data_IF_824020697689
#
_entry.id   IF_824020697689
#
_cell.length_a   1.000
_cell.length_b   1.000
_cell.length_c   1.000
_cell.angle_alpha   90.00
_cell.angle_beta   90.00
_cell.angle_gamma   90.00
#
_symmetry.space_group_name_H-M   'P 1'
#
loop_
_entity.id
_entity.type
_entity.pdbx_description
1 polymer ?
#
# COMPACT_ATOMS: atom_id res chain seq x y z
N UNK A 1 31.79 -5.41 -15.68
CA UNK A 1 32.10 -4.15 -16.24
C UNK A 1 33.76 -4.08 -15.52
N UNK A 2 34.24 -4.51 -16.85
CA UNK A 2 35.86 -3.67 -16.61
C UNK A 2 36.23 -2.44 -17.12
N UNK A 3 36.50 -1.57 -15.89
CA UNK A 3 36.71 -0.38 -15.89
C UNK A 3 37.84 -0.35 -16.58
N UNK A 4 37.96 0.74 -17.90
CA UNK A 4 39.17 0.68 -18.61
C UNK A 4 39.95 2.10 -17.96
N UNK A 5 41.18 1.26 -17.91
CA UNK A 5 42.03 2.01 -16.81
C UNK A 5 42.82 3.44 -17.46
N UNK A 6 42.57 3.41 -18.83
CA UNK A 6 42.76 4.80 -19.50
C UNK A 6 41.77 5.45 -19.64
N UNK A 7 40.44 5.50 -19.04
CA UNK A 7 38.63 6.30 -18.62
C UNK A 7 38.73 6.77 -17.56
N UNK A 8 39.56 5.85 -16.28
CA UNK A 8 39.20 6.00 -14.89
C UNK A 8 40.08 5.79 -14.36
N UNK A 9 40.29 6.62 -13.53
CA UNK A 9 41.17 6.60 -12.34
C UNK A 9 40.80 5.43 -11.34
N UNK A 10 41.59 3.91 -11.83
CA UNK A 10 41.21 2.72 -11.06
C UNK A 10 41.24 2.90 -9.35
N UNK A 11 42.17 3.50 -9.11
CA UNK A 11 42.58 3.51 -7.47
C UNK A 11 41.68 4.42 -6.78
N UNK A 12 41.04 5.35 -7.37
CA UNK A 12 40.09 6.15 -7.09
C UNK A 12 38.64 5.42 -6.56
N UNK A 13 37.98 4.73 -8.11
CA UNK A 13 36.89 4.27 -8.36
C UNK A 13 36.89 3.00 -7.06
N UNK A 14 38.31 2.59 -7.08
CA UNK A 14 37.84 1.53 -5.88
C UNK A 14 37.63 2.16 -4.47
N UNK A 15 38.72 2.86 -4.25
CA UNK A 15 38.30 4.04 -3.11
C UNK A 15 36.57 4.82 -2.64
N UNK A 16 35.99 4.87 -3.51
CA UNK A 16 34.93 5.53 -4.00
C UNK A 16 33.68 4.15 -3.84
N UNK A 17 34.13 3.37 -4.09
CA UNK A 17 33.17 2.02 -4.13
C UNK A 17 33.32 1.09 -2.93
N UNK A 18 34.47 1.59 -2.15
CA UNK A 18 34.83 0.90 -0.92
C UNK A 18 33.83 1.80 0.02
N UNK A 19 34.18 3.16 -0.20
CA UNK A 19 33.53 4.01 0.97
C UNK A 19 31.97 3.67 0.94
N UNK A 20 31.41 3.63 -0.69
CA UNK A 20 29.78 3.40 -1.05
C UNK A 20 29.51 2.12 0.19
N UNK A 21 30.27 1.22 -0.03
CA UNK A 21 29.99 -0.10 0.57
C UNK A 21 29.71 -0.28 2.24
N UNK A 22 31.03 0.55 2.72
CA UNK A 22 31.07 0.78 4.02
C UNK A 22 29.64 1.50 4.57
N UNK A 23 29.28 2.26 3.59
CA UNK A 23 27.94 3.32 4.20
C UNK A 23 26.73 2.34 3.85
N UNK A 24 26.45 1.36 2.99
CA UNK A 24 25.49 0.57 2.81
C UNK A 24 25.41 -0.33 3.98
N UNK A 25 26.68 -1.07 4.31
CA UNK A 25 26.81 -1.92 5.38
C UNK A 25 26.05 -1.43 6.81
N UNK A 26 26.70 -0.11 6.93
CA UNK A 26 26.23 1.01 8.48
C UNK A 26 24.31 0.63 8.55
N UNK A 27 24.14 1.25 7.05
CA UNK A 27 22.60 1.14 6.67
C UNK A 27 21.80 -0.36 6.58
N UNK A 28 22.43 -1.39 6.11
CA UNK A 28 21.77 -2.62 6.29
C UNK A 28 21.96 -2.83 8.12
N UNK A 29 22.59 -3.01 8.73
CA UNK A 29 22.54 -3.05 10.10
C UNK A 29 21.36 -2.51 11.19
N UNK A 30 21.62 -0.57 10.26
CA UNK A 30 20.25 -0.06 11.37
C UNK A 30 19.28 -0.46 10.81
N UNK A 31 18.69 -0.85 9.54
CA UNK A 31 17.51 -0.90 9.29
C UNK A 31 17.47 -2.64 10.02
N UNK A 32 18.77 -3.18 10.16
CA UNK A 32 17.53 -4.82 10.82
C UNK A 32 17.73 -4.39 12.52
N UNK A 33 18.64 -3.28 12.97
CA UNK A 33 17.77 -3.12 14.41
C UNK A 33 16.22 -2.37 14.47
N UNK A 34 16.30 -1.57 13.43
CA UNK A 34 14.56 -0.81 13.32
C UNK A 34 13.32 -2.16 12.98
N UNK A 35 13.47 -3.03 12.22
CA UNK A 35 12.96 -4.47 11.85
C UNK A 35 12.22 -5.25 12.96
N UNK A 36 13.26 -5.02 14.07
CA UNK A 36 12.94 -5.83 15.53
C UNK A 36 11.52 -4.38 16.14
N UNK A 37 11.26 -3.11 15.41
CA UNK A 37 9.94 -2.79 16.34
C UNK A 37 9.77 -1.32 14.83
N UNK A 38 8.77 -1.92 14.53
CA UNK A 38 8.21 -1.29 13.00
C UNK A 38 6.66 -0.87 13.53
N UNK A 39 6.99 0.51 13.82
CA UNK A 39 5.82 1.53 14.27
C UNK A 39 4.73 1.24 13.26
N UNK A 40 4.96 1.25 12.21
CA UNK A 40 4.23 1.58 11.09
C UNK A 40 3.47 0.00 10.99
N UNK A 41 4.12 -1.07 10.78
CA UNK A 41 3.42 -2.27 11.01
C UNK A 41 2.56 -2.19 12.12
N UNK A 42 2.67 -1.70 13.57
CA UNK A 42 1.67 -2.28 14.82
C UNK A 42 0.51 -0.97 14.46
N UNK A 43 0.85 0.18 13.60
CA UNK A 43 -0.23 1.42 13.81
C UNK A 43 -1.47 0.35 12.62
N UNK A 44 -0.93 0.11 11.85
CA UNK A 44 -1.90 -0.91 11.01
C UNK A 44 -2.51 -1.74 11.55
N UNK A 45 -1.87 -2.74 11.77
CA UNK A 45 -2.54 -3.91 12.81
C UNK A 45 -3.28 -3.30 14.21
N UNK A 46 -3.16 -2.32 14.80
CA UNK A 46 -4.21 -1.54 15.56
C UNK A 46 -5.55 -1.29 14.97
N UNK A 47 -5.13 -0.62 13.68
CA UNK A 47 -6.77 0.01 12.95
C UNK A 47 -7.16 -1.38 12.26
N UNK A 48 -6.62 -2.45 11.97
CA UNK A 48 -7.29 -3.74 11.54
C UNK A 48 -8.14 -4.43 12.93
N UNK A 49 -7.14 -4.33 13.85
CA UNK A 49 -7.70 -4.96 14.86
C UNK A 49 -9.15 -4.71 15.74
N UNK A 50 -8.97 -3.07 15.55
CA UNK A 50 -10.07 -2.21 16.24
C UNK A 50 -11.38 -1.81 14.94
N UNK A 51 -10.80 -3.04 13.87
CA UNK A 51 -12.01 -3.01 12.55
C UNK A 51 -13.06 -4.19 12.78
N UNK A 52 -14.10 -4.08 13.54
CA UNK A 52 -14.87 -5.36 13.45
C UNK A 52 -15.93 -6.20 12.55
N UNK A 53 -16.44 -4.63 11.96
CA UNK A 53 -17.98 -4.76 11.32
C UNK A 53 -17.27 -4.87 9.38
N UNK A 54 -16.20 -4.23 9.20
CA UNK A 54 -16.07 -3.61 7.55
C UNK A 54 -14.92 -4.92 7.53
N UNK A 55 -15.34 -5.31 5.72
CA UNK A 55 -13.90 -5.46 5.12
C UNK A 55 -13.08 -4.30 4.62
N UNK A 56 -11.37 -4.94 5.03
CA UNK A 56 -10.48 -3.25 4.72
C UNK A 56 -9.88 -3.64 3.30
N UNK A 57 -9.61 -2.71 2.93
CA UNK A 57 -8.67 -2.57 1.62
C UNK A 57 -7.34 -2.24 1.64
N UNK A 58 -6.01 -2.39 1.78
CA UNK A 58 -5.03 -2.24 2.08
C UNK A 58 -3.96 -1.98 1.08
N UNK A 59 -4.11 -0.60 0.66
CA UNK A 59 -2.87 -0.33 -0.54
C UNK A 59 -1.34 -0.26 -0.29
N UNK A 60 -0.72 -1.02 -0.74
CA UNK A 60 0.57 -0.21 -1.10
C UNK A 60 1.37 -0.22 -2.46
N UNK A 61 2.13 0.54 -2.47
CA UNK A 61 2.84 0.80 -3.93
C UNK A 61 3.62 -0.06 -4.20
N UNK A 62 4.65 -0.83 -3.51
CA UNK A 62 5.62 -1.76 -4.00
C UNK A 62 5.43 -2.95 -3.38
N UNK A 63 5.51 -4.01 -4.32
CA UNK A 63 5.54 -5.28 -4.26
C UNK A 63 6.48 -5.65 -3.18
N UNK A 64 7.34 -5.20 -2.93
CA UNK A 64 8.23 -5.62 -2.10
C UNK A 64 7.76 -5.38 -0.77
N UNK A 65 6.65 -3.81 -0.88
CA UNK A 65 6.39 -3.47 0.89
C UNK A 65 4.71 -4.73 1.03
N UNK A 66 4.46 -5.27 0.23
CA UNK A 66 3.48 -6.10 0.40
C UNK A 66 4.03 -7.86 0.49
N UNK A 67 5.10 -7.85 0.21
CA UNK A 67 5.76 -9.27 0.46
C UNK A 67 5.95 -9.15 1.92
N UNK A 68 6.90 -8.01 2.40
CA UNK A 68 7.09 -7.71 3.77
C UNK A 68 5.78 -7.52 4.68
N UNK A 69 4.86 -7.28 4.29
CA UNK A 69 3.49 -7.16 5.29
C UNK A 69 2.88 -8.73 5.16
N UNK A 70 3.37 -9.59 3.82
CA UNK A 70 2.89 -10.65 4.51
C UNK A 70 3.55 -11.60 5.84
N UNK A 71 4.91 -10.88 5.41
CA UNK A 71 5.80 -12.13 6.59
C UNK A 71 5.64 -11.36 7.82
N UNK A 72 5.19 -10.60 8.01
CA UNK A 72 5.45 -9.78 9.29
C UNK A 72 3.76 -9.35 10.00
N UNK A 73 3.04 -8.84 9.23
CA UNK A 73 1.95 -8.42 9.74
C UNK A 73 0.72 -9.54 10.28
N UNK A 74 0.52 -10.99 10.03
CA UNK A 74 0.30 -11.75 10.83
C UNK A 74 0.12 -12.04 11.86
N UNK A 75 1.80 -11.54 12.14
CA UNK A 75 2.05 -11.42 14.16
C UNK A 75 1.33 -10.64 15.10
N UNK A 76 0.91 -9.43 14.48
CA UNK A 76 0.26 -8.35 14.86
C UNK A 76 -1.55 -8.66 15.12
N UNK A 77 -1.81 -9.42 14.32
CA UNK A 77 -2.98 -9.50 14.25
C UNK A 77 -3.94 -10.24 15.06
N UNK A 78 -4.75 -9.92 15.24
CA UNK A 78 -6.06 -11.00 16.48
C UNK A 78 -6.65 -11.80 15.63
N UNK A 79 -6.62 -13.49 16.27
CA UNK A 79 -7.80 -14.58 15.55
C UNK A 79 -8.62 -14.12 15.52
N UNK A 80 -9.24 -14.58 14.19
CA UNK A 80 -10.66 -14.65 13.57
C UNK A 80 -10.57 -13.98 12.35
N UNK A 81 -10.17 -13.24 11.99
CA UNK A 81 -10.21 -12.57 10.52
C UNK A 81 -9.23 -13.50 9.64
N UNK A 82 -9.85 -13.70 8.35
CA UNK A 82 -9.29 -13.84 7.33
C UNK A 82 -8.59 -12.74 6.18
N UNK A 83 -7.27 -12.46 6.60
CA UNK A 83 -6.36 -11.94 6.02
C UNK A 83 -5.69 -12.24 4.61
N UNK A 84 -5.85 -11.47 2.95
CA UNK A 84 -5.17 -12.31 2.54
C UNK A 84 -4.35 -11.05 1.52
N UNK A 85 -3.32 -11.76 0.61
CA UNK A 85 -2.33 -10.81 0.01
C UNK A 85 -2.61 -11.34 -1.30
N UNK A 86 -2.82 -10.30 -2.03
CA UNK A 86 -2.75 -10.01 -3.69
C UNK A 86 -1.70 -10.39 -4.11
N UNK A 87 -0.71 -11.23 -3.74
CA UNK A 87 0.60 -11.49 -4.80
C UNK A 87 -0.02 -12.50 -6.12
N UNK A 88 0.78 -12.51 -7.20
CA UNK A 88 1.02 -13.50 -8.00
C UNK A 88 0.04 -12.92 -9.56
N UNK A 89 -0.62 -14.37 -9.92
CA UNK A 89 -0.89 -13.61 -11.46
C UNK A 89 -1.97 -13.12 -11.73
N UNK A 90 -2.00 -12.24 -12.73
CA UNK A 90 -3.54 -11.30 -12.97
C UNK A 90 -5.11 -12.66 -12.47
N UNK A 91 -4.70 -14.45 -12.54
CA UNK A 91 -5.93 -14.57 -12.56
C UNK A 91 -5.74 -15.16 -10.50
N UNK A 92 -5.11 -15.01 -9.95
CA UNK A 92 -5.12 -15.19 -8.66
C UNK A 92 -5.70 -13.86 -8.16
N UNK A 93 -4.69 -13.27 -8.20
CA UNK A 93 -5.32 -11.33 -7.98
C UNK A 93 -6.92 -11.47 -8.25
N UNK A 94 -7.32 -12.01 -9.76
CA UNK A 94 -9.09 -11.82 -9.75
C UNK A 94 -9.82 -12.66 -8.66
N UNK A 95 -9.38 -13.55 -8.27
CA UNK A 95 -9.64 -14.81 -7.30
C UNK A 95 -9.64 -13.48 -5.92
N UNK A 96 -8.58 -13.08 -5.98
CA UNK A 96 -9.02 -12.30 -4.39
C UNK A 96 -9.58 -11.46 -4.17
N UNK A 97 -10.13 -11.21 -5.43
CA UNK A 97 -10.96 -10.00 -5.39
C UNK A 97 -12.52 -10.42 -5.71
N UNK A 98 -12.45 -11.53 -6.21
CA UNK A 98 -13.93 -12.08 -6.05
C UNK A 98 -14.70 -13.08 -4.75
N UNK A 99 -13.31 -13.24 -4.11
CA UNK A 99 -13.87 -13.93 -1.98
C UNK A 99 -13.28 -12.33 -1.66
N UNK A 100 -13.47 -11.17 -1.66
CA UNK A 100 -12.99 -10.41 -0.88
C UNK A 100 -14.30 -9.44 -1.24
N UNK A 101 -15.24 -9.48 -2.48
CA UNK A 101 -15.99 -8.62 -2.78
C UNK A 101 -17.45 -9.27 -3.18
N UNK A 102 -17.36 -10.70 -2.77
CA UNK A 102 -18.42 -11.71 -3.57
C UNK A 102 -19.70 -10.98 -3.86
N UNK A 103 -20.19 -10.18 -3.20
CA UNK A 103 -21.36 -9.40 -3.80
C UNK A 103 -21.60 -8.71 -4.61
N UNK A 104 -20.64 -7.39 -4.58
CA UNK A 104 -20.62 -6.58 -5.91
C UNK A 104 -20.01 -7.58 -6.98
N UNK A 105 -19.25 -8.42 -7.02
CA UNK A 105 -18.71 -9.39 -7.89
C UNK A 105 -19.96 -10.77 -8.68
N UNK A 106 -20.46 -11.12 -7.68
CA UNK A 106 -21.70 -11.66 -7.69
C UNK A 106 -21.63 -13.56 -7.96
N UNK A 107 -20.06 -13.27 -7.02
CA UNK A 107 -19.53 -14.39 -7.05
C UNK A 107 -19.77 -15.30 -6.11
N UNK A 108 -20.40 -16.97 -5.92
CA UNK A 108 -20.16 -17.84 -5.40
C UNK A 108 -19.20 -18.56 -4.78
N UNK A 109 -19.21 -18.61 -3.70
CA UNK A 109 -18.01 -19.47 -2.95
C UNK A 109 -17.74 -20.96 -3.18
N UNK A 110 -16.90 -21.44 -3.74
CA UNK A 110 -16.52 -22.64 -3.76
C UNK A 110 -16.87 -23.55 -2.22
N UNK A 111 -16.76 -24.58 -2.27
CA UNK A 111 -16.23 -25.98 -1.60
C UNK A 111 -15.05 -25.39 -1.10
N UNK A 112 -14.63 -25.28 0.42
CA UNK A 112 -12.51 -24.82 1.13
C UNK A 112 -12.72 -23.28 0.90
N UNK A 113 -13.42 -22.69 -0.15
CA UNK A 113 -13.08 -20.88 -0.26
C UNK A 113 -13.26 -19.82 1.48
N UNK A 114 -12.75 -19.30 1.47
CA UNK A 114 -13.02 -18.70 2.60
C UNK A 114 -13.55 -16.50 2.32
N UNK A 115 -14.38 -16.42 2.97
CA UNK A 115 -14.48 -15.26 2.75
C UNK A 115 -13.15 -14.24 3.04
N UNK A 116 -12.83 -13.44 2.46
CA UNK A 116 -11.67 -12.45 3.27
C UNK A 116 -12.35 -10.98 3.36
N UNK A 117 -11.84 -11.13 4.84
CA UNK A 117 -12.29 -9.63 5.63
C UNK A 117 -11.14 -8.62 5.55
N UNK A 118 -9.60 -9.16 5.23
CA UNK A 118 -8.85 -7.98 5.63
C UNK A 118 -7.82 -8.14 3.71
N UNK A 119 -7.84 -7.41 2.59
CA UNK A 119 -7.04 -7.91 1.44
C UNK A 119 -5.88 -6.82 1.44
N UNK A 120 -4.63 -7.33 1.79
CA UNK A 120 -3.48 -6.68 1.22
C UNK A 120 -3.00 -6.30 -0.24
N UNK A 121 -2.80 -5.28 -0.62
CA UNK A 121 -2.96 -5.09 -2.43
C UNK A 121 -2.01 -4.31 -2.81
N UNK A 122 -1.54 -4.14 -4.38
CA UNK A 122 -0.74 -3.46 -5.06
C UNK A 122 -1.88 -3.07 -5.63
N UNK A 123 -1.58 -1.17 -6.62
CA UNK A 123 -2.47 -0.98 -7.23
C UNK A 123 -2.93 -2.14 -8.70
N UNK A 124 -2.11 -3.21 -8.91
CA UNK A 124 -2.59 -4.01 -9.67
C UNK A 124 -4.17 -4.70 -9.19
N UNK A 125 -4.03 -4.65 -7.71
CA UNK A 125 -6.02 -5.31 -7.92
C UNK A 125 -6.73 -4.09 -7.99
N UNK A 126 -6.46 -2.50 -8.23
CA UNK A 126 -7.74 -1.60 -8.17
C UNK A 126 -7.55 -1.48 -10.16
N UNK A 127 -6.95 -1.86 -11.11
CA UNK A 127 -7.11 -1.89 -12.36
C UNK A 127 -8.76 -2.90 -12.65
N UNK A 128 -10.09 -1.66 -13.10
CA UNK A 128 -10.87 -2.60 -13.42
C UNK A 128 -11.69 -3.18 -12.61
N UNK A 129 -11.56 -3.49 -11.34
CA UNK A 129 -11.88 -4.13 -10.00
C UNK A 129 -13.28 -3.11 -9.40
N UNK A 130 -14.34 -3.83 -9.13
CA UNK A 130 -15.22 -3.22 -8.53
C UNK A 130 -15.17 -3.94 -7.07
N UNK A 131 -15.00 -3.23 -5.93
CA UNK A 131 -14.52 -4.07 -4.50
C UNK A 131 -16.12 -3.26 -3.42
N UNK A 132 -17.03 -3.11 -3.89
CA UNK A 132 -18.24 -2.00 -3.05
C UNK A 132 -18.21 -2.78 -1.89
N UNK A 133 -18.01 -3.78 -2.15
CA UNK A 133 -18.43 -4.83 -0.49
C UNK A 133 -17.86 -4.17 0.87
N UNK A 134 -16.16 -3.55 0.46
CA UNK A 134 -15.00 -2.68 1.28
C UNK A 134 -15.62 -1.85 1.80
N UNK A 135 -15.97 -1.72 2.64
CA UNK A 135 -15.96 -0.33 3.78
C UNK A 135 -14.99 0.58 4.31
N UNK A 136 -13.80 0.07 3.86
CA UNK A 136 -12.53 1.04 4.74
C UNK A 136 -11.47 0.57 3.24
N UNK A 137 -10.58 1.36 3.57
CA UNK A 137 -9.27 1.88 2.45
C UNK A 137 -8.21 2.39 3.57
N UNK A 138 -7.14 1.50 3.24
CA UNK A 138 -5.91 2.10 4.22
C UNK A 138 -5.06 2.70 3.10
N UNK A 139 -4.68 3.55 2.64
CA UNK A 139 -3.60 3.67 1.54
C UNK A 139 -2.20 4.01 2.80
N UNK A 140 -0.94 2.36 2.92
CA UNK A 140 -0.34 2.32 3.81
C UNK A 140 0.92 3.07 3.32
N UNK A 141 1.14 3.08 2.11
CA UNK A 141 1.73 4.23 1.08
C UNK A 141 1.07 5.42 0.02
N UNK A 142 1.24 6.66 0.28
CA UNK A 142 0.84 7.56 -0.11
C UNK A 142 1.55 7.77 -1.90
N UNK A 143 0.58 7.59 -3.18
CA UNK A 143 1.12 7.71 -4.05
C UNK A 143 1.28 9.00 -4.27
N UNK A 144 2.66 9.22 -5.09
CA UNK A 144 2.91 10.64 -5.67
C UNK A 144 1.93 11.43 -6.80
N UNK A 145 1.05 10.41 -7.46
CA UNK A 145 0.31 10.76 -8.47
C UNK A 145 -1.37 10.94 -7.48
N UNK A 146 -2.04 11.59 -7.48
CA UNK A 146 -3.46 11.45 -6.83
C UNK A 146 -4.44 11.02 -7.48
N UNK A 147 -3.95 10.74 -8.94
CA UNK A 147 -5.01 9.98 -9.76
C UNK A 147 -5.34 8.96 -9.26
N UNK A 148 -4.43 8.16 -8.80
CA UNK A 148 -4.56 7.00 -8.48
C UNK A 148 -5.06 6.55 -7.34
N UNK A 149 -4.65 7.26 -6.03
CA UNK A 149 -5.46 7.64 -5.06
C UNK A 149 -6.81 7.98 -5.13
N UNK A 150 -7.35 8.46 -6.64
CA UNK A 150 -8.39 8.88 -6.85
C UNK A 150 -8.81 7.28 -7.25
N UNK A 151 -8.59 7.06 -8.17
CA UNK A 151 -9.06 5.99 -8.47
C UNK A 151 -8.76 4.30 -7.56
N UNK A 152 -8.17 4.15 -6.49
CA UNK A 152 -8.31 3.64 -5.26
C UNK A 152 -9.61 4.13 -4.74
N UNK A 153 -9.98 4.77 -3.94
CA UNK A 153 -11.56 5.37 -3.56
C UNK A 153 -12.67 5.33 -4.48
N UNK A 154 -11.95 5.38 -5.73
CA UNK A 154 -13.78 5.37 -6.82
C UNK A 154 -13.50 4.04 -7.20
N UNK A 155 -12.75 2.00 -6.48
CA UNK A 155 -13.45 0.71 -6.51
C UNK A 155 -14.17 0.93 -5.62
N UNK A 156 -14.13 1.49 -4.54
CA UNK A 156 -15.56 1.12 -3.30
C UNK A 156 -16.29 2.04 -3.20
N UNK A 157 -16.20 3.41 -3.59
CA UNK A 157 -17.22 4.71 -3.67
C UNK A 157 -18.21 4.61 -5.29
N UNK A 158 -18.94 3.87 -5.03
CA UNK A 158 -20.06 3.70 -5.81
C UNK A 158 -20.92 3.45 -5.72
N UNK A 159 -22.55 4.19 -6.99
CA UNK A 159 -23.75 3.68 -6.33
C UNK A 159 -23.53 2.04 -6.65
N UNK A 160 -24.24 1.53 -5.45
CA UNK A 160 -24.56 0.39 -5.14
C UNK A 160 -23.65 -0.15 -3.96
N UNK A 161 -22.97 0.99 -3.17
CA UNK A 161 -22.21 0.43 -2.14
C UNK A 161 -22.70 -0.48 -1.00
N UNK A 162 -22.62 -1.25 -0.32
CA UNK A 162 -22.93 -1.87 1.01
C UNK A 162 -23.34 -0.78 1.81
N UNK A 163 -21.86 0.01 1.87
CA UNK A 163 -21.81 1.29 3.31
C UNK A 163 -22.64 2.56 2.62
N UNK A 164 -22.86 2.95 3.76
CA UNK A 164 -23.45 4.76 3.55
C UNK A 164 -22.74 5.24 3.86
N UNK A 165 -21.14 5.05 4.45
CA UNK A 165 -20.02 6.00 4.40
C UNK A 165 -18.82 4.63 4.37
N UNK A 166 -17.92 5.23 3.47
CA UNK A 166 -16.44 4.72 3.13
C UNK A 166 -15.89 5.56 3.95
N UNK A 167 -14.66 4.54 5.05
CA UNK A 167 -13.45 5.52 5.91
C UNK A 167 -12.21 5.49 4.39
N UNK A 168 -11.66 6.00 4.52
CA UNK A 168 -10.00 6.45 3.88
C UNK A 168 -8.95 6.83 5.23
N UNK A 169 -8.05 6.43 5.59
CA UNK A 169 -7.02 5.98 6.53
C UNK A 169 -5.76 6.14 5.39
N UNK A 170 -4.98 7.52 5.37
CA UNK A 170 -3.74 7.61 4.67
C UNK A 170 -2.58 7.72 5.74
N UNK A 171 -1.38 6.57 5.54
CA UNK A 171 -0.74 6.64 6.47
C UNK A 171 0.26 7.95 5.63
N UNK A 172 0.63 9.07 6.52
CA UNK A 172 1.21 9.83 6.17
C UNK A 172 3.22 9.72 6.56
N UNK A 173 3.59 10.20 5.89
CA UNK A 173 5.14 10.49 5.93
C UNK A 173 5.54 10.90 7.58
N UNK A 174 6.39 10.66 8.16
CA UNK A 174 7.04 11.47 9.17
C UNK A 174 7.15 13.01 8.55
N UNK A 175 6.90 14.06 10.02
CA UNK A 175 7.15 15.20 9.54
C UNK A 175 8.51 15.72 9.01
N UNK A 176 10.23 15.21 9.34
CA UNK A 176 11.16 14.84 8.65
C UNK A 176 11.58 14.21 7.71
N UNK A 177 10.41 13.57 6.98
CA UNK A 177 10.47 13.21 6.06
C UNK A 177 9.65 13.82 5.25
N UNK A 178 8.86 14.41 5.91
CA UNK A 178 7.52 15.33 4.97
C UNK A 178 8.62 16.75 4.36
N UNK A 179 9.27 17.03 5.37
CA UNK A 179 10.08 18.30 5.12
C UNK A 179 11.07 18.12 4.08
N UNK A 180 11.70 16.80 3.61
CA UNK A 180 12.13 16.81 3.09
C UNK A 180 11.27 16.62 1.25
N UNK A 181 10.38 15.52 1.63
CA UNK A 181 9.90 14.93 0.30
C UNK A 181 8.72 16.08 -0.12
N UNK A 182 7.97 16.60 0.61
CA UNK A 182 7.15 17.91 0.56
C UNK A 182 6.10 16.80 -0.12
N UNK A 183 5.79 15.88 -0.03
CA UNK A 183 4.68 14.84 -0.77
C UNK A 183 3.34 15.37 -0.75
N UNK A 184 3.04 15.46 0.22
CA UNK A 184 1.37 15.78 1.16
C UNK A 184 1.48 17.04 0.48
N UNK A 185 2.33 18.16 0.48
CA UNK A 185 1.92 19.16 0.04
C UNK A 185 1.95 19.36 -1.30
N UNK A 186 2.39 18.62 -2.13
CA UNK A 186 2.48 18.52 -3.33
C UNK A 186 1.43 17.58 -4.18
N UNK A 187 0.89 16.84 -3.00
CA UNK A 187 0.08 15.84 -3.62
C UNK A 187 -1.71 16.94 -3.15
N UNK A 188 -1.26 17.82 -2.08
CA UNK A 188 -2.50 18.67 -2.06
C UNK A 188 -2.87 19.87 -2.97
N UNK A 189 -1.71 20.36 -3.24
CA UNK A 189 -1.45 21.16 -4.58
C UNK A 189 -2.04 20.42 -6.08
N UNK A 190 -1.64 19.56 -6.13
CA UNK A 190 -2.48 18.64 -7.56
C UNK A 190 -3.85 18.55 -7.39
N UNK A 191 -3.89 17.97 -6.32
CA UNK A 191 -5.66 17.59 -5.83
C UNK A 191 -6.62 18.99 -6.14
N UNK A 192 -6.02 20.43 -5.49
CA UNK A 192 -7.08 21.27 -5.71
C UNK A 192 -6.84 21.81 -6.96
N UNK A 193 -5.66 21.89 -7.49
CA UNK A 193 -5.64 21.48 -9.10
C UNK A 193 -6.81 20.61 -9.95
N UNK A 194 -6.76 19.35 -9.49
CA UNK A 194 -8.06 18.43 -10.61
C UNK A 194 -9.36 19.07 -9.60
N UNK A 195 -9.66 19.52 -8.72
CA UNK A 195 -10.83 19.98 -7.96
C UNK A 195 -11.20 20.87 -8.86
N UNK A 196 -10.41 22.55 -9.01
CA UNK A 196 -10.71 23.40 -9.95
C UNK A 196 -11.09 23.26 -11.80
N UNK A 197 -10.42 22.04 -12.13
CA UNK A 197 -10.73 21.51 -13.28
C UNK A 197 -11.92 20.87 -13.64
N UNK A 198 -11.84 19.33 -12.77
CA UNK A 198 -12.51 18.77 -12.98
C UNK A 198 -14.11 18.46 -12.37
N UNK A 199 -14.16 19.03 -11.19
CA UNK A 199 -15.33 19.30 -10.49
C UNK A 199 -15.57 17.77 -9.25
N UNK A 200 -14.85 17.48 -8.67
CA UNK A 200 -14.59 16.52 -7.81
C UNK A 200 -14.93 16.98 -6.48
N UNK A 201 -15.92 16.44 -5.72
CA UNK A 201 -16.48 16.61 -4.48
C UNK A 201 -15.98 15.43 -3.36
N UNK A 202 -14.79 14.78 -3.84
CA UNK A 202 -14.26 13.60 -2.61
C UNK A 202 -13.11 14.24 -2.31
N UNK A 203 -12.71 14.16 -0.67
CA UNK A 203 -12.06 13.99 0.10
C UNK A 203 -11.25 12.75 -0.36
N UNK A 204 -10.03 13.31 -0.52
CA UNK A 204 -8.77 12.39 -0.67
C UNK A 204 -8.02 12.05 0.53
N UNK A 205 -7.39 13.40 0.78
CA UNK A 205 -6.55 13.59 2.22
C UNK A 205 -6.86 13.29 3.56
N UNK A 206 -8.16 14.13 3.74
CA UNK A 206 -8.56 14.16 5.26
C UNK A 206 -8.62 13.60 6.66
#
# INVERSE_FOLDING_TARGET
IIADEGVFNVAQLKADIQKDLSIVSILKEQIAMLLKKDDKIQELAKHLNQNDDRKVLVFTYFADTLQYLKERLPEYLVKGKNIEFALGTKAEIENYAKRFAPVSKKYQMKQGEKDIDFLIATDKLSEGQNLQDCGMIVNYDLHWNPVRMIQRNGRINRLGSLHEEIFIFNFRPTDQLESYLQLVRKLQDKINLIRHTVGTDQSILD
#
